data_IF_805159538996
#
_entry.id   IF_805159538996
#
_cell.length_a   1.000
_cell.length_b   1.000
_cell.length_c   1.000
_cell.angle_alpha   90.00
_cell.angle_beta   90.00
_cell.angle_gamma   90.00
#
_symmetry.space_group_name_H-M   'P 1'
#
loop_
_entity.id
_entity.type
_entity.pdbx_description
1 polymer ?
#
# COMPACT_ATOMS: atom_id res chain seq x y z
N UNK A 1 -13.02 76.63 -32.77
CA UNK A 1 -13.65 74.23 -32.76
C UNK A 1 -13.61 74.23 -31.36
N UNK A 2 -15.36 73.89 -30.98
CA UNK A 2 -15.46 73.96 -29.71
C UNK A 2 -15.03 72.73 -29.06
N UNK A 3 -14.41 72.31 -27.62
CA UNK A 3 -14.49 71.24 -27.60
C UNK A 3 -15.81 70.52 -26.63
N UNK A 4 -15.78 69.55 -27.24
CA UNK A 4 -16.95 68.89 -26.81
C UNK A 4 -17.13 68.48 -25.28
N UNK A 5 -18.54 68.52 -24.60
CA UNK A 5 -18.71 68.15 -23.19
C UNK A 5 -17.95 67.39 -22.85
N UNK A 6 -17.29 66.92 -22.22
CA UNK A 6 -17.32 65.49 -21.42
C UNK A 6 -18.18 65.32 -20.81
N UNK A 7 -18.33 63.39 -20.66
CA UNK A 7 -19.48 62.93 -19.81
C UNK A 7 -19.01 62.29 -18.20
N UNK A 8 -20.48 62.82 -17.51
CA UNK A 8 -20.57 63.20 -15.77
C UNK A 8 -19.99 61.90 -15.72
N UNK A 9 -19.17 61.81 -14.86
CA UNK A 9 -18.73 60.54 -13.62
C UNK A 9 -16.81 60.86 -13.70
N UNK A 10 -16.36 61.74 -15.06
CA UNK A 10 -15.03 61.96 -14.98
C UNK A 10 -13.95 62.67 -13.90
N UNK A 11 -13.37 62.46 -13.13
CA UNK A 11 -12.67 63.32 -12.14
C UNK A 11 -11.89 64.60 -12.72
N UNK A 12 -12.74 65.64 -13.32
CA UNK A 12 -12.44 66.94 -13.88
C UNK A 12 -11.48 67.64 -12.80
N UNK A 13 -11.15 67.03 -11.86
CA UNK A 13 -10.72 67.83 -10.60
C UNK A 13 -9.61 68.44 -10.41
N UNK A 14 -8.55 68.20 -11.10
CA UNK A 14 -7.43 68.75 -10.98
C UNK A 14 -6.71 69.86 -11.73
N UNK A 15 -7.38 69.70 -13.33
CA UNK A 15 -7.40 70.24 -14.14
C UNK A 15 -7.91 71.57 -14.36
N UNK A 16 -8.89 71.84 -12.90
CA UNK A 16 -9.43 73.38 -12.79
C UNK A 16 -8.63 74.02 -11.48
N UNK A 17 -7.50 73.78 -11.41
CA UNK A 17 -6.75 74.21 -9.94
C UNK A 17 -5.75 75.02 -10.17
N UNK A 18 -5.27 76.22 -9.89
CA UNK A 18 -4.41 76.77 -10.04
C UNK A 18 -3.11 75.88 -9.79
N UNK A 19 -2.05 76.64 -10.07
CA UNK A 19 -0.20 76.01 -9.97
C UNK A 19 -0.54 76.49 -8.58
N UNK A 20 -0.38 77.45 -7.80
CA UNK A 20 -0.39 77.70 -6.20
C UNK A 20 -1.43 76.65 -5.49
N UNK A 21 -2.80 76.26 -6.11
CA UNK A 21 -3.47 75.30 -5.27
C UNK A 21 -2.91 73.98 -5.70
N UNK A 22 -2.11 73.27 -6.29
CA UNK A 22 -2.03 72.57 -6.59
C UNK A 22 -0.70 71.70 -6.36
N UNK A 23 0.07 72.78 -5.62
CA UNK A 23 1.33 72.83 -4.98
C UNK A 23 0.79 72.49 -3.19
N UNK A 24 -0.17 73.54 -2.98
CA UNK A 24 -0.69 73.30 -1.81
C UNK A 24 -1.29 71.96 -1.89
N UNK A 25 -2.17 71.71 -2.50
CA UNK A 25 -2.68 70.14 -2.78
C UNK A 25 -1.65 69.05 -2.48
N UNK A 26 -0.49 68.93 -3.34
CA UNK A 26 0.41 68.22 -3.06
C UNK A 26 1.79 68.31 -1.86
N UNK A 27 1.21 69.04 -1.04
CA UNK A 27 1.92 69.65 0.26
C UNK A 27 0.61 68.89 1.44
N UNK A 28 -0.43 68.76 0.91
CA UNK A 28 -1.32 67.70 1.88
C UNK A 28 -1.65 66.74 1.60
N UNK A 29 -0.73 65.76 1.85
CA UNK A 29 -0.90 64.53 2.00
C UNK A 29 -1.85 63.85 2.78
N UNK A 30 -3.38 63.83 3.79
CA UNK A 30 -4.36 63.69 3.45
C UNK A 30 -5.39 63.90 2.69
N UNK A 31 -5.11 64.86 2.55
CA UNK A 31 -6.13 65.42 1.21
C UNK A 31 -5.73 64.64 -0.50
N UNK A 32 -4.83 64.57 -0.71
CA UNK A 32 -4.35 63.39 -1.58
C UNK A 32 -4.74 62.01 -1.12
N UNK A 33 -4.56 61.13 -0.08
CA UNK A 33 -4.55 60.04 0.20
C UNK A 33 -6.16 59.89 0.23
N UNK A 34 -6.99 60.85 0.43
CA UNK A 34 -8.37 60.88 0.68
C UNK A 34 -9.10 60.91 -0.88
N UNK A 35 -8.32 61.99 -1.63
CA UNK A 35 -8.67 62.05 -3.41
C UNK A 35 -8.43 60.29 -4.31
N UNK A 36 -7.22 59.75 -3.79
CA UNK A 36 -6.92 58.22 -3.84
C UNK A 36 -7.72 57.58 -3.80
N UNK A 37 -8.32 57.30 -2.21
CA UNK A 37 -9.50 56.43 -1.79
C UNK A 37 -10.71 56.69 -2.61
N UNK A 38 -11.00 58.12 -3.05
CA UNK A 38 -12.30 58.59 -3.72
C UNK A 38 -12.28 57.90 -5.55
N UNK A 39 -11.07 57.42 -5.89
CA UNK A 39 -10.68 57.62 -7.54
C UNK A 39 -11.55 55.93 -7.71
N UNK A 40 -11.71 55.79 -8.94
CA UNK A 40 -12.87 54.65 -9.24
C UNK A 40 -11.97 53.60 -9.32
N UNK A 41 -10.34 53.98 -9.48
CA UNK A 41 -9.49 52.72 -9.83
C UNK A 41 -9.59 52.06 -8.23
N UNK A 42 -9.15 53.00 -7.10
CA UNK A 42 -9.25 52.19 -5.69
C UNK A 42 -10.07 51.60 -5.21
N UNK A 43 -11.41 52.38 -5.48
CA UNK A 43 -12.51 51.63 -5.41
C UNK A 43 -12.70 50.05 -6.25
N UNK A 44 -12.83 49.80 -7.22
CA UNK A 44 -12.86 48.76 -8.07
C UNK A 44 -11.76 47.50 -7.23
N UNK A 45 -10.64 48.14 -6.82
CA UNK A 45 -9.50 47.28 -6.37
C UNK A 45 -10.09 47.11 -5.06
N UNK A 46 -10.51 47.72 -4.05
CA UNK A 46 -11.19 47.78 -3.02
C UNK A 46 -12.73 46.77 -2.93
N UNK A 47 -13.60 47.14 -3.58
CA UNK A 47 -14.48 45.91 -3.87
C UNK A 47 -14.33 44.16 -4.47
N UNK A 48 -13.31 44.40 -5.23
CA UNK A 48 -12.55 43.45 -5.60
C UNK A 48 -11.89 42.22 -4.74
N UNK A 49 -11.49 43.33 -3.44
CA UNK A 49 -10.85 42.38 -2.91
C UNK A 49 -12.18 42.08 -1.48
N UNK A 50 -13.24 42.49 -1.40
CA UNK A 50 -14.03 42.28 -0.78
C UNK A 50 -14.83 41.15 -1.72
N UNK A 51 -14.81 41.02 -2.47
CA UNK A 51 -15.61 39.95 -2.82
C UNK A 51 -14.38 38.77 -2.91
N UNK A 52 -13.13 38.85 -3.07
CA UNK A 52 -12.33 37.70 -2.74
C UNK A 52 -12.17 37.40 -1.36
N UNK A 53 -12.54 38.13 -0.74
CA UNK A 53 -12.01 37.75 0.90
C UNK A 53 -13.58 37.25 1.37
N UNK A 54 -15.09 37.76 0.90
CA UNK A 54 -15.97 37.18 0.98
C UNK A 54 -16.13 35.57 0.55
N UNK A 55 -15.56 35.27 -0.83
CA UNK A 55 -15.19 33.73 -1.34
C UNK A 55 -14.14 33.05 -0.50
N UNK A 56 -13.00 33.79 -0.30
CA UNK A 56 -12.49 33.07 1.02
C UNK A 56 -13.30 32.53 1.71
N UNK A 57 -13.83 33.48 2.51
CA UNK A 57 -14.31 32.81 3.71
C UNK A 57 -15.20 32.10 3.57
N UNK A 58 -16.58 31.86 2.65
CA UNK A 58 -17.18 30.81 2.27
C UNK A 58 -16.61 29.48 2.17
N UNK A 59 -15.57 29.50 1.19
CA UNK A 59 -14.85 28.52 0.88
C UNK A 59 -14.18 27.91 2.51
N UNK A 60 -13.42 28.81 3.21
CA UNK A 60 -12.73 28.29 4.15
C UNK A 60 -14.04 27.81 5.58
N UNK A 61 -14.94 27.99 4.90
CA UNK A 61 -16.28 27.45 5.80
C UNK A 61 -16.74 26.20 5.65
N UNK A 62 -16.87 26.06 4.39
CA UNK A 62 -17.27 24.81 3.61
C UNK A 62 -16.54 23.52 4.25
N UNK A 63 -15.08 23.86 3.66
CA UNK A 63 -13.96 23.32 3.82
C UNK A 63 -13.82 22.68 5.69
N UNK A 64 -14.15 24.07 6.68
CA UNK A 64 -14.27 23.67 7.78
C UNK A 64 -14.65 22.72 8.08
N UNK A 65 -16.08 22.45 7.79
CA UNK A 65 -17.69 22.15 8.01
C UNK A 65 -17.19 20.59 7.54
N UNK A 66 -16.30 20.44 6.42
CA UNK A 66 -15.95 18.99 6.21
C UNK A 66 -15.28 18.55 6.71
N UNK A 67 -14.51 19.20 7.39
CA UNK A 67 -13.08 18.26 7.89
C UNK A 67 -13.74 17.40 8.80
N UNK A 68 -14.49 17.37 9.87
CA UNK A 68 -15.25 16.49 10.75
C UNK A 68 -15.31 15.20 9.88
N UNK A 69 -16.51 14.86 9.01
CA UNK A 69 -16.62 13.86 8.43
C UNK A 69 -15.78 13.32 7.49
N UNK A 70 -14.59 13.80 6.93
CA UNK A 70 -13.34 13.79 6.30
C UNK A 70 -12.70 12.64 7.44
N UNK A 71 -12.36 13.38 8.82
CA UNK A 71 -11.48 12.70 9.90
C UNK A 71 -12.07 11.57 10.29
N UNK A 72 -13.62 11.77 10.79
CA UNK A 72 -14.48 10.14 10.80
C UNK A 72 -14.23 8.93 9.24
N UNK A 73 -14.45 9.43 8.52
CA UNK A 73 -13.74 8.79 7.07
C UNK A 73 -12.70 8.60 7.62
N UNK A 74 -11.90 8.82 8.06
CA UNK A 74 -10.33 8.31 8.10
C UNK A 74 -10.45 7.25 9.13
N UNK A 75 -11.00 7.48 10.20
CA UNK A 75 -10.99 6.72 10.90
C UNK A 75 -11.64 5.83 10.81
N UNK A 76 -12.43 5.65 9.99
CA UNK A 76 -13.75 4.26 10.10
C UNK A 76 -12.98 3.42 8.74
N UNK A 77 -12.05 4.20 7.74
CA UNK A 77 -11.22 3.39 6.81
C UNK A 77 -10.27 2.74 7.52
N UNK A 78 -9.17 3.32 8.90
CA UNK A 78 -8.62 2.47 9.83
C UNK A 78 -9.01 1.62 10.52
N UNK A 79 -10.15 1.79 11.06
CA UNK A 79 -10.87 0.72 11.76
C UNK A 79 -10.83 -0.81 10.96
N UNK A 80 -11.65 -0.48 9.37
CA UNK A 80 -11.80 -1.69 8.42
C UNK A 80 -10.56 -1.99 7.83
N UNK A 81 -9.43 -1.28 7.88
CA UNK A 81 -8.04 -2.19 7.38
C UNK A 81 -7.45 -2.64 8.23
N UNK A 82 -7.53 -2.59 10.03
CA UNK A 82 -7.44 -3.43 11.19
C UNK A 82 -8.05 -4.69 11.11
N UNK A 83 -9.43 -4.42 11.15
CA UNK A 83 -10.20 -5.51 11.16
C UNK A 83 -10.03 -6.90 9.97
N UNK A 84 -9.45 -6.12 9.19
CA UNK A 84 -9.44 -7.12 7.41
C UNK A 84 -7.86 -7.42 7.97
N UNK A 85 -7.02 -6.86 8.49
CA UNK A 85 -5.69 -7.73 8.48
C UNK A 85 -5.97 -8.81 10.07
N UNK A 86 -6.44 -8.50 10.81
CA UNK A 86 -6.98 -9.08 12.01
C UNK A 86 -7.50 -10.41 11.32
N UNK A 87 -8.59 -10.65 10.44
CA UNK A 87 -8.79 -11.85 9.88
C UNK A 87 -8.27 -11.99 9.01
N UNK A 88 -6.99 -11.58 7.90
CA UNK A 88 -6.62 -12.32 7.71
C UNK A 88 -5.04 -12.88 7.88
N UNK A 89 -4.70 -12.70 8.91
CA UNK A 89 -4.21 -13.31 9.92
C UNK A 89 -4.22 -14.31 10.58
N UNK A 90 -5.83 -14.43 11.31
CA UNK A 90 -6.61 -15.09 11.80
C UNK A 90 -6.83 -16.65 10.80
N UNK A 91 -6.81 -15.97 8.93
CA UNK A 91 -7.33 -17.21 8.44
C UNK A 91 -5.82 -17.71 8.15
N UNK A 92 -4.94 -17.03 7.88
CA UNK A 92 -3.46 -17.24 7.53
C UNK A 92 -2.67 -18.45 8.65
N UNK A 93 -3.03 -18.21 9.88
CA UNK A 93 -3.18 -19.44 11.01
C UNK A 93 -3.83 -20.11 10.96
N UNK A 94 -4.97 -20.16 10.42
CA UNK A 94 -6.12 -21.58 10.34
C UNK A 94 -5.44 -22.65 9.44
N UNK A 95 -4.33 -21.77 8.25
CA UNK A 95 -4.33 -22.59 7.03
C UNK A 95 -2.74 -22.96 7.45
N UNK A 96 -2.58 -22.68 8.31
CA UNK A 96 -1.04 -23.33 8.47
C UNK A 96 -1.15 -24.58 9.84
N UNK A 97 -2.11 -24.21 10.22
CA UNK A 97 -2.78 -25.53 11.53
C UNK A 97 -3.31 -25.99 10.30
N UNK A 98 -4.01 -26.11 9.68
CA UNK A 98 -4.61 -27.04 8.44
C UNK A 98 -3.81 -27.99 7.71
N UNK A 99 -2.58 -26.98 6.82
CA UNK A 99 -1.62 -27.69 6.50
C UNK A 99 -1.20 -28.99 7.31
N UNK A 100 -0.34 -28.34 8.10
CA UNK A 100 0.35 -29.33 9.63
C UNK A 100 -0.08 -30.25 9.50
N UNK A 101 -2.04 -30.39 10.04
CA UNK A 101 -2.55 -31.61 9.92
C UNK A 101 -2.54 -32.42 9.00
N UNK A 102 -2.40 -31.87 8.01
CA UNK A 102 -2.90 -32.35 6.69
C UNK A 102 -1.67 -32.84 6.09
N UNK A 103 -0.31 -32.39 6.69
CA UNK A 103 0.86 -33.42 5.94
C UNK A 103 0.75 -34.32 7.14
N UNK A 104 1.00 -34.14 8.44
CA UNK A 104 0.53 -35.23 9.11
C UNK A 104 0.17 -36.49 8.87
N UNK A 105 -1.25 -36.36 8.47
CA UNK A 105 -2.02 -37.57 8.39
C UNK A 105 -1.96 -37.86 7.02
N UNK A 106 -0.91 -37.25 6.10
CA UNK A 106 -1.32 -37.30 4.58
C UNK A 106 -0.88 -38.91 4.14
N UNK A 107 -1.12 -39.35 3.20
CA UNK A 107 -0.32 -40.82 2.61
C UNK A 107 0.61 -40.92 2.64
N UNK A 108 1.22 -39.87 2.52
CA UNK A 108 2.86 -39.94 2.16
C UNK A 108 3.10 -39.96 3.75
N UNK A 109 2.77 -39.56 4.59
CA UNK A 109 3.01 -39.85 6.10
C UNK A 109 3.18 -40.89 6.62
N UNK A 110 1.50 -41.56 5.98
CA UNK A 110 1.58 -43.12 6.65
C UNK A 110 2.15 -44.13 5.64
N UNK A 111 2.97 -44.44 5.27
CA UNK A 111 4.28 -44.58 4.35
C UNK A 111 5.31 -44.64 4.76
N UNK A 112 5.61 -43.41 5.49
CA UNK A 112 7.02 -43.54 6.09
C UNK A 112 6.72 -43.96 7.28
N UNK A 113 5.27 -43.93 8.32
CA UNK A 113 5.13 -43.98 9.32
C UNK A 113 4.98 -45.97 9.38
N UNK A 114 4.40 -47.10 8.65
CA UNK A 114 4.78 -48.02 8.02
C UNK A 114 6.24 -48.43 7.32
N UNK A 115 6.54 -47.91 6.93
CA UNK A 115 8.05 -48.09 6.23
C UNK A 115 9.14 -48.49 8.04
N UNK A 116 8.71 -47.15 8.82
CA UNK A 116 9.38 -47.19 10.06
C UNK A 116 9.12 -48.50 10.95
N UNK A 117 8.02 -48.51 11.07
CA UNK A 117 7.81 -49.80 11.88
C UNK A 117 8.25 -51.03 11.29
N UNK A 118 7.84 -51.40 9.79
CA UNK A 118 8.22 -52.89 9.29
C UNK A 118 10.08 -52.84 9.75
N UNK A 119 10.71 -51.58 9.40
CA UNK A 119 12.19 -51.86 9.49
C UNK A 119 12.51 -52.29 11.12
N UNK A 120 11.80 -51.23 12.13
CA UNK A 120 11.56 -51.93 13.45
C UNK A 120 11.17 -53.57 13.53
N UNK A 121 10.39 -53.35 13.55
CA UNK A 121 9.69 -54.99 13.43
C UNK A 121 10.82 -55.83 12.83
N UNK A 122 11.65 -55.99 11.84
CA UNK A 122 12.69 -56.56 10.71
C UNK A 122 13.89 -56.52 11.92
N UNK A 123 14.67 -55.22 12.34
CA UNK A 123 15.72 -55.61 13.24
C UNK A 123 15.24 -55.86 14.69
N UNK A 124 13.91 -55.97 15.29
CA UNK A 124 13.54 -56.83 16.25
C UNK A 124 14.03 -58.00 16.07
N UNK A 125 13.46 -58.49 14.90
CA UNK A 125 13.43 -60.20 14.70
C UNK A 125 14.65 -60.82 14.37
N UNK A 126 15.82 -59.70 13.75
CA UNK A 126 17.14 -59.81 13.31
C UNK A 126 17.74 -59.87 14.75
N UNK A 127 17.26 -58.85 15.88
CA UNK A 127 18.08 -59.11 17.32
C UNK A 127 17.66 -60.60 18.30
N UNK A 128 16.38 -60.70 18.30
CA UNK A 128 16.04 -61.87 18.66
C UNK A 128 16.74 -62.97 17.93
N UNK A 129 17.24 -63.29 16.78
CA UNK A 129 17.98 -64.63 16.26
C UNK A 129 19.00 -64.82 17.23
N UNK A 130 19.73 -63.14 16.84
CA UNK A 130 20.93 -63.14 16.68
C UNK A 130 21.36 -63.83 18.85
N UNK A 131 20.31 -62.93 19.42
CA UNK A 131 20.54 -63.20 21.01
C UNK A 131 19.92 -65.10 21.36
N UNK A 132 19.18 -65.52 20.53
CA UNK A 132 19.26 -67.17 20.65
C UNK A 132 20.16 -67.63 19.99
N UNK A 133 21.12 -67.39 19.33
CA UNK A 133 22.44 -68.21 18.42
C UNK A 133 23.17 -68.09 19.52
N UNK A 134 23.36 -66.87 20.71
CA UNK A 134 24.38 -66.56 21.08
C UNK A 134 23.94 -67.12 22.58
N UNK A 135 22.78 -68.23 22.73
CA UNK A 135 22.40 -68.80 23.73
C UNK A 135 21.66 -67.61 24.71
N UNK A 136 21.57 -66.40 24.70
CA UNK A 136 20.96 -65.28 25.41
C UNK A 136 19.29 -65.25 25.57
N UNK A 137 18.76 -66.53 24.69
CA UNK A 137 17.31 -66.45 24.83
C UNK A 137 16.72 -67.78 24.62
N UNK A 138 16.08 -68.61 25.78
CA UNK A 138 15.51 -69.60 25.69
C UNK A 138 14.53 -70.05 24.55
N UNK A 139 14.24 -71.31 23.69
CA UNK A 139 13.62 -71.72 22.93
C UNK A 139 12.20 -71.20 22.94
N UNK A 140 11.27 -71.50 23.56
CA UNK A 140 10.11 -71.07 24.65
C UNK A 140 9.96 -69.48 24.33
N UNK A 141 10.63 -69.06 24.67
CA UNK A 141 10.82 -66.93 24.73
C UNK A 141 10.86 -66.72 23.06
N UNK A 142 12.14 -67.10 22.15
CA UNK A 142 12.56 -67.18 21.50
C UNK A 142 11.32 -67.05 20.18
N UNK A 143 10.62 -68.44 19.97
CA UNK A 143 9.56 -68.87 19.17
C UNK A 143 8.25 -67.72 19.35
N UNK A 144 7.69 -67.24 20.87
CA UNK A 144 6.93 -66.14 21.29
C UNK A 144 7.23 -64.95 20.46
N UNK A 145 8.15 -64.57 20.86
CA UNK A 145 8.74 -63.11 20.83
C UNK A 145 9.21 -62.86 19.59
N UNK A 146 9.97 -63.74 18.57
CA UNK A 146 9.77 -64.00 17.12
C UNK A 146 8.88 -63.93 16.13
N UNK A 147 8.34 -65.13 16.27
CA UNK A 147 6.73 -65.34 15.69
C UNK A 147 5.70 -63.61 15.72
N UNK A 148 5.87 -63.06 17.15
CA UNK A 148 5.20 -61.99 16.91
C UNK A 148 5.48 -61.14 16.35
N UNK A 149 7.46 -60.28 16.41
CA UNK A 149 8.13 -59.67 15.38
C UNK A 149 7.73 -60.03 13.89
N UNK A 150 7.93 -61.05 13.47
CA UNK A 150 7.65 -61.68 12.41
C UNK A 150 6.24 -61.13 11.84
N UNK A 151 5.10 -61.88 12.42
CA UNK A 151 4.25 -61.70 12.20
C UNK A 151 3.89 -59.55 11.98
N UNK A 152 4.11 -58.81 13.15
CA UNK A 152 4.25 -57.08 12.91
C UNK A 152 4.48 -57.09 11.63
N UNK A 153 6.14 -57.69 11.71
CA UNK A 153 6.66 -57.55 10.12
C UNK A 153 5.75 -57.73 8.94
N UNK A 154 5.37 -58.50 8.66
CA UNK A 154 4.45 -59.08 7.43
C UNK A 154 3.16 -58.03 7.58
N UNK A 155 2.17 -57.96 8.73
CA UNK A 155 1.38 -57.12 8.58
C UNK A 155 1.85 -56.05 8.14
N UNK A 156 2.92 -55.10 8.45
CA UNK A 156 3.55 -53.78 8.25
C UNK A 156 3.86 -54.06 6.56
N UNK A 157 4.49 -54.69 6.16
CA UNK A 157 4.98 -55.04 4.58
C UNK A 157 3.89 -55.20 3.54
N UNK A 158 2.58 -56.16 3.84
CA UNK A 158 1.27 -55.99 3.26
C UNK A 158 0.81 -55.20 3.49
N UNK A 159 0.29 -54.08 4.10
CA UNK A 159 -0.21 -52.57 4.22
C UNK A 159 0.38 -51.70 3.49
N UNK A 160 1.76 -51.55 3.83
CA UNK A 160 2.90 -50.61 3.28
C UNK A 160 2.68 -50.96 1.48
N UNK A 161 2.83 -52.49 0.93
CA UNK A 161 2.38 -52.80 -0.56
C UNK A 161 0.73 -52.01 -0.69
N UNK A 162 -0.55 -52.28 -0.09
CA UNK A 162 -1.62 -51.87 -0.40
C UNK A 162 -1.35 -50.74 -0.39
N UNK A 163 -1.14 -49.68 0.43
CA UNK A 163 -1.36 -48.19 0.58
C UNK A 163 -0.61 -48.04 -0.77
N UNK A 164 0.76 -48.47 -1.35
CA UNK A 164 1.28 -48.25 -2.64
C UNK A 164 0.65 -48.23 -3.42
N UNK A 165 -0.20 -49.24 -3.81
CA UNK A 165 -0.62 -50.03 -5.03
C UNK A 165 -2.09 -48.87 -5.03
N UNK A 166 -2.90 -48.46 -3.97
CA UNK A 166 -4.25 -47.44 -3.47
C UNK A 166 -3.58 -46.24 -4.83
N UNK A 167 -2.32 -45.42 -4.07
CA UNK A 167 -1.80 -44.79 -4.13
C UNK A 167 -1.50 -44.12 -6.23
N UNK A 168 -0.71 -45.31 -5.99
CA UNK A 168 -0.41 -45.40 -7.72
C UNK A 168 -1.99 -45.53 -9.00
N UNK A 169 -2.81 -46.27 -8.03
CA UNK A 169 -4.06 -46.34 -8.97
C UNK A 169 -4.61 -44.89 -8.70
N UNK A 170 -4.59 -44.38 -8.21
CA UNK A 170 -5.05 -42.74 -8.04
C UNK A 170 -4.43 -41.91 -8.63
N UNK A 171 -3.04 -42.17 -9.27
CA UNK A 171 -2.40 -41.27 -10.14
C UNK A 171 -2.94 -41.74 -11.68
N UNK A 172 -3.07 -42.98 -12.23
CA UNK A 172 -3.43 -43.34 -12.84
C UNK A 172 -4.58 -43.28 -13.82
N UNK A 173 -6.11 -43.34 -12.53
CA UNK A 173 -7.11 -42.72 -13.01
C UNK A 173 -6.93 -40.63 -13.19
N UNK A 174 -5.88 -40.31 -13.22
CA UNK A 174 -5.96 -38.19 -12.78
C UNK A 174 -5.41 -38.27 -14.84
N UNK A 175 -4.82 -39.31 -15.33
CA UNK A 175 -4.24 -39.33 -16.44
C UNK A 175 -5.41 -38.67 -17.82
N UNK A 176 -5.42 -37.50 -18.34
CA UNK A 176 -6.34 -37.25 -19.64
C UNK A 176 -5.63 -37.97 -20.35
N UNK A 177 -5.76 -39.66 -21.06
CA UNK A 177 -5.78 -40.06 -21.92
C UNK A 177 -6.87 -39.43 -23.33
N UNK A 178 -5.48 -38.26 -24.15
CA UNK A 178 -5.83 -37.47 -25.60
C UNK A 178 -6.19 -38.82 -26.40
N UNK A 179 -7.06 -38.67 -26.97
CA UNK A 179 -7.42 -39.46 -28.37
C UNK A 179 -6.36 -37.91 -29.81
N UNK A 180 -5.43 -38.84 -30.05
CA UNK A 180 -5.27 -38.55 -31.21
C UNK A 180 -5.81 -38.75 -32.63
N UNK A 181 -6.08 -37.69 -33.43
CA UNK A 181 -6.37 -38.23 -35.13
C UNK A 181 -8.09 -37.76 -35.54
N UNK A 182 -7.97 -36.49 -36.16
CA UNK A 182 -8.90 -36.68 -36.96
C UNK A 182 -8.60 -35.02 -38.01
N UNK A 183 -8.41 -35.32 -39.21
CA UNK A 183 -7.71 -33.30 -39.40
C UNK A 183 -9.57 -32.81 -40.57
N UNK A 184 -9.43 -31.55 -40.26
CA UNK A 184 -10.21 -30.60 -41.25
C UNK A 184 -11.44 -30.20 -41.13
N UNK A 185 -11.27 -28.38 -40.59
CA UNK A 185 -12.10 -27.73 -41.21
C UNK A 185 -12.57 -26.40 -40.06
N UNK A 186 -12.43 -25.43 -40.75
CA UNK A 186 -12.53 -24.31 -40.64
C UNK A 186 -14.02 -23.99 -40.15
N UNK A 187 -14.47 -23.04 -38.89
CA UNK A 187 -14.87 -21.74 -38.61
C UNK A 187 -15.51 -21.59 -37.34
N UNK A 188 -15.24 -20.62 -36.65
CA UNK A 188 -15.58 -19.80 -35.22
C UNK A 188 -17.04 -19.04 -35.77
N UNK A 189 -17.47 -18.51 -34.43
CA UNK A 189 -17.53 -18.52 -32.82
C UNK A 189 -18.69 -18.93 -32.38
N UNK A 190 -19.12 -19.87 -31.12
CA UNK A 190 -20.23 -19.58 -30.43
C UNK A 190 -20.09 -20.06 -29.18
N UNK A 191 -20.22 -19.68 -27.74
CA UNK A 191 -21.00 -20.53 -27.02
C UNK A 191 -22.15 -19.63 -25.69
N UNK A 192 -23.00 -20.62 -25.69
CA UNK A 192 -24.12 -20.08 -24.43
C UNK A 192 -24.25 -21.82 -23.83
N UNK A 193 -23.41 -21.76 -22.50
CA UNK A 193 -24.01 -22.03 -22.02
C UNK A 193 -23.75 -23.66 -21.60
N UNK A 194 -22.98 -24.63 -20.46
CA UNK A 194 -23.58 -25.13 -19.59
C UNK A 194 -22.81 -25.95 -18.20
N UNK A 195 -22.56 -26.13 -17.63
CA UNK A 195 -21.58 -26.68 -16.15
C UNK A 195 -21.55 -28.10 -17.14
N UNK A 196 -20.67 -28.52 -16.17
CA UNK A 196 -20.67 -29.82 -15.17
C UNK A 196 -20.45 -29.82 -13.78
N UNK A 197 -21.31 -30.82 -13.35
CA UNK A 197 -21.20 -30.91 -11.70
C UNK A 197 -19.66 -31.88 -11.50
N UNK A 198 -19.10 -31.59 -10.68
CA UNK A 198 -18.67 -31.88 -9.30
C UNK A 198 -18.06 -33.69 -9.33
N UNK A 199 -16.86 -33.71 -8.72
CA UNK A 199 -16.04 -34.35 -7.26
C UNK A 199 -14.57 -34.63 -8.02
N UNK A 200 -13.62 -34.59 -6.79
CA UNK A 200 -13.45 -34.84 -5.26
C UNK A 200 -12.05 -34.42 -4.93
N UNK A 201 -11.94 -33.45 -3.96
CA UNK A 201 -10.69 -33.18 -3.07
C UNK A 201 -9.38 -32.98 -3.71
N UNK A 202 -9.13 -31.76 -4.10
CA UNK A 202 -7.53 -31.55 -3.90
C UNK A 202 -8.22 -30.21 -3.13
N UNK A 203 -7.61 -29.98 -1.98
CA UNK A 203 -7.77 -28.81 -1.06
C UNK A 203 -7.14 -27.76 -1.93
N UNK A 204 -8.51 -27.32 -2.17
CA UNK A 204 -8.41 -25.98 -3.17
C UNK A 204 -7.52 -25.08 -2.61
N UNK A 205 -6.29 -24.74 -2.80
CA UNK A 205 -5.60 -23.74 -2.22
C UNK A 205 -6.64 -22.69 -2.73
N UNK A 206 -6.76 -22.02 -2.06
CA UNK A 206 -7.84 -20.75 -1.39
C UNK A 206 -6.48 -19.34 -1.54
N UNK A 207 -6.44 -19.67 -3.20
CA UNK A 207 -6.30 -18.15 -4.46
C UNK A 207 -7.40 -17.91 -4.11
N UNK A 208 -7.44 -16.76 -2.78
CA UNK A 208 -8.13 -15.90 -2.76
C UNK A 208 -7.13 -14.64 -3.76
N UNK A 209 -7.55 -14.99 -5.22
CA UNK A 209 -7.38 -13.72 -5.85
C UNK A 209 -8.62 -12.43 -6.02
N UNK A 210 -8.52 -11.92 -4.67
CA UNK A 210 -9.45 -11.10 -4.43
C UNK A 210 -8.21 -9.77 -5.63
N UNK A 211 -8.93 -9.22 -6.08
CA UNK A 211 -8.01 -8.44 -7.07
C UNK A 211 -8.30 -7.01 -6.62
N UNK A 212 -8.11 -6.87 -4.82
CA UNK A 212 -8.50 -6.17 -4.45
C UNK A 212 -7.15 -4.91 -4.43
N UNK A 213 -7.04 -4.23 -5.92
CA UNK A 213 -6.45 -3.00 -5.85
C UNK A 213 -6.62 -1.68 -4.49
N UNK A 214 -5.57 -1.43 -3.93
CA UNK A 214 -5.73 -0.16 -3.14
C UNK A 214 -6.30 1.53 -4.02
N UNK A 215 -7.42 1.97 -3.47
CA UNK A 215 -7.98 2.75 -3.97
C UNK A 215 -6.77 4.16 -4.45
N UNK A 216 -6.02 4.25 -3.81
CA UNK A 216 -4.01 4.62 -3.94
C UNK A 216 -3.21 3.32 -3.87
N UNK A 217 -1.94 3.67 -5.11
CA UNK A 217 -0.90 2.83 -4.27
C UNK A 217 -0.11 4.46 -4.27
N UNK A 218 0.13 3.83 -3.53
CA UNK A 218 1.51 5.14 -3.22
C UNK A 218 3.07 4.02 -3.72
N UNK A 219 3.25 4.53 -5.10
CA UNK A 219 4.74 4.62 -5.03
C UNK A 219 5.79 4.70 -3.87
N UNK A 220 6.53 3.56 -3.85
CA UNK A 220 7.73 3.29 -3.19
C UNK A 220 8.99 4.26 -2.93
N UNK A 221 8.82 4.84 -4.11
CA UNK A 221 10.11 6.08 -4.81
C UNK A 221 10.02 7.24 -4.23
N UNK A 222 9.32 7.31 -3.62
CA UNK A 222 8.60 8.60 -3.11
C UNK A 222 9.14 9.19 -1.58
N UNK A 223 10.93 8.12 -1.48
CA UNK A 223 11.59 8.89 -0.25
C UNK A 223 13.01 9.13 -0.90
N UNK A 224 12.62 10.56 -1.36
CA UNK A 224 14.28 11.39 -0.87
C UNK A 224 14.09 12.44 0.15
N UNK A 225 14.81 12.02 0.95
CA UNK A 225 15.47 13.41 1.69
C UNK A 225 15.43 14.47 1.50
N UNK A 226 14.48 15.63 0.97
CA UNK A 226 15.02 17.07 0.48
C UNK A 226 15.83 17.27 0.99
N UNK A 227 16.78 17.82 0.08
CA UNK A 227 18.17 18.69 0.65
C UNK A 227 17.40 20.03 0.90
N UNK A 228 17.75 20.63 2.50
CA UNK A 228 17.54 22.17 2.43
C UNK A 228 18.51 22.95 2.15
N UNK A 229 18.17 24.22 1.84
CA UNK A 229 18.73 25.08 1.01
C UNK A 229 19.02 25.86 2.76
N UNK A 230 20.54 25.93 2.48
CA UNK A 230 21.27 26.95 3.55
C UNK A 230 20.75 28.50 3.07
N UNK A 231 20.66 28.69 4.82
CA UNK A 231 19.52 30.00 4.73
C UNK A 231 20.68 30.80 4.23
N UNK A 232 20.34 32.21 3.98
CA UNK A 232 20.85 33.24 3.63
C UNK A 232 21.65 34.04 4.85
N UNK A 233 22.38 34.30 4.86
CA UNK A 233 23.40 35.78 5.95
C UNK A 233 22.25 36.91 5.48
N UNK A 234 22.05 37.70 6.22
CA UNK A 234 21.91 38.78 6.16
C UNK A 234 22.74 40.22 5.54
N UNK A 235 22.41 40.89 5.09
CA UNK A 235 23.08 42.35 4.39
C UNK A 235 24.98 42.37 3.42
N UNK A 236 24.70 43.40 2.82
CA UNK A 236 24.97 44.27 2.39
C UNK A 236 24.13 44.77 0.67
N UNK A 237 23.90 46.37 0.55
CA UNK A 237 24.01 46.85 -0.61
C UNK A 237 24.83 46.80 -1.47
N UNK A 238 24.37 47.28 -3.02
CA UNK A 238 24.87 46.84 -4.31
C UNK A 238 25.96 47.66 -4.20
N UNK A 239 26.65 47.74 -5.25
CA UNK A 239 27.66 48.47 -5.86
C UNK A 239 27.36 48.35 -7.92
N UNK A 240 27.42 49.54 -8.15
CA UNK A 240 27.79 49.90 -9.79
C UNK A 240 28.79 49.30 -10.05
N UNK A 241 29.03 48.66 -11.40
CA UNK A 241 29.88 48.55 -12.44
C UNK A 241 29.59 47.42 -13.20
N UNK A 242 29.72 48.35 -13.95
CA UNK A 242 30.49 47.94 -15.92
C UNK A 242 30.22 46.42 -17.08
N UNK A 243 29.01 46.93 -17.99
CA UNK A 243 28.80 45.78 -18.61
C UNK A 243 30.34 45.41 -19.51
N UNK A 244 30.61 44.38 -20.38
CA UNK A 244 30.15 44.90 -21.81
C UNK A 244 29.55 42.79 -22.56
N UNK A 245 28.72 43.35 -23.43
CA UNK A 245 29.12 43.26 -25.13
C UNK A 245 28.14 41.44 -25.29
N UNK A 246 27.41 41.74 -26.25
CA UNK A 246 26.38 41.26 -27.32
C UNK A 246 27.07 39.79 -28.17
N UNK A 247 26.61 38.90 -28.78
CA UNK A 247 25.00 39.27 -29.80
C UNK A 247 24.17 38.98 -30.24
N UNK A 248 22.96 39.10 -30.33
CA UNK A 248 21.99 38.78 -31.93
C UNK A 248 20.83 37.66 -31.34
N UNK A 249 19.76 37.59 -31.27
CA UNK A 249 19.00 37.48 -32.69
C UNK A 249 17.02 37.17 -31.90
N UNK A 250 16.54 37.83 -32.90
CA UNK A 250 15.35 37.06 -33.19
C UNK A 250 13.61 37.53 -32.09
N UNK A 251 12.99 37.94 -32.24
CA UNK A 251 11.46 38.16 -32.19
C UNK A 251 10.44 36.74 -33.09
N UNK A 252 9.75 36.72 -32.13
CA UNK A 252 8.61 36.45 -32.84
C UNK A 252 7.48 36.40 -32.02
N UNK A 253 6.03 37.45 -32.27
CA UNK A 253 5.14 38.02 -31.52
C UNK A 253 3.80 37.34 -31.23
N UNK A 254 2.98 37.33 -30.29
CA UNK A 254 2.71 36.71 -28.66
C UNK A 254 1.67 35.57 -29.08
N UNK A 255 2.19 34.78 -27.94
CA UNK A 255 1.38 33.43 -27.96
C UNK A 255 0.42 33.92 -26.35
N UNK A 256 -0.91 33.09 -26.64
CA UNK A 256 -1.52 33.08 -25.40
C UNK A 256 -1.26 32.60 -23.84
N UNK A 257 -2.10 32.93 -22.73
CA UNK A 257 -1.58 32.97 -21.43
C UNK A 257 -2.03 31.36 -20.93
N UNK A 258 -0.83 31.01 -20.17
CA UNK A 258 -0.44 30.05 -19.59
C UNK A 258 -1.73 29.93 -17.88
N UNK A 259 -2.13 29.16 -17.56
CA UNK A 259 -2.64 28.63 -16.56
C UNK A 259 -1.15 29.01 -15.21
N UNK A 260 -1.67 29.03 -14.58
CA UNK A 260 -1.29 28.26 -12.95
C UNK A 260 -2.22 28.64 -11.54
N UNK A 261 -2.48 27.08 -11.32
CA UNK A 261 -3.32 26.97 -9.95
C UNK A 261 -2.60 27.56 -8.63
N UNK A 262 -2.53 27.85 -7.57
CA UNK A 262 -2.27 28.00 -6.70
C UNK A 262 -1.86 27.13 -5.25
N UNK A 263 -1.08 26.31 -4.66
CA UNK A 263 -0.98 25.45 -3.86
C UNK A 263 -0.45 26.36 -2.42
N UNK A 264 -0.98 26.52 -1.45
CA UNK A 264 -0.75 26.95 0.00
C UNK A 264 -0.21 25.95 0.96
N UNK A 265 0.69 25.33 1.45
CA UNK A 265 0.21 24.10 2.55
C UNK A 265 0.19 24.79 3.77
N UNK A 266 -0.90 24.11 4.16
CA UNK A 266 -1.13 24.43 5.97
C UNK A 266 -0.64 23.81 6.55
N UNK A 267 0.09 23.78 7.40
CA UNK A 267 0.75 23.69 9.10
C UNK A 267 0.18 22.44 9.26
N UNK A 268 0.62 20.94 9.25
CA UNK A 268 0.09 19.78 10.53
C UNK A 268 1.40 19.99 11.35
N UNK A 269 0.93 19.25 13.01
CA UNK A 269 1.81 19.30 14.09
C UNK A 269 2.16 17.58 13.93
N UNK A 270 3.46 17.36 13.96
CA UNK A 270 4.41 15.92 14.08
C UNK A 270 3.88 15.20 15.22
N UNK A 271 4.13 13.97 15.20
CA UNK A 271 3.73 13.10 16.85
C UNK A 271 5.02 12.57 17.05
N UNK A 272 4.94 12.72 18.27
CA UNK A 272 6.10 12.46 19.32
C UNK A 272 6.70 10.34 18.93
N UNK A 273 8.03 10.88 18.89
CA UNK A 273 8.59 9.76 19.02
C UNK A 273 9.27 9.25 20.32
N UNK A 274 8.17 8.19 21.04
CA UNK A 274 8.45 7.50 22.36
C UNK A 274 9.33 7.00 22.34
N UNK A 275 10.56 6.94 22.50
CA UNK A 275 11.94 5.99 22.13
C UNK A 275 11.69 5.37 24.03
N UNK A 276 11.36 4.12 24.07
CA UNK A 276 11.17 3.72 24.95
C UNK A 276 13.05 3.06 25.21
N UNK A 277 14.43 3.29 25.69
CA UNK A 277 15.33 2.53 25.68
C UNK A 277 14.69 1.70 26.22
N UNK A 278 15.02 0.34 26.48
CA UNK A 278 15.32 -0.98 27.69
C UNK A 278 16.75 -0.73 27.61
N UNK A 279 16.39 0.07 29.14
CA UNK A 279 17.84 -0.45 30.03
C UNK A 279 18.08 -1.77 30.32
N UNK A 280 18.65 -2.99 29.84
CA UNK A 280 18.97 -4.02 31.23
C UNK A 280 19.86 -3.58 32.27
N UNK A 281 19.51 -3.32 33.31
CA UNK A 281 19.80 -3.34 34.70
C UNK A 281 19.72 -5.12 35.09
N UNK A 282 21.05 -5.83 35.36
CA UNK A 282 21.07 -6.93 35.31
C UNK A 282 20.91 -6.44 37.37
N UNK A 283 19.88 -7.25 38.35
CA UNK A 283 19.93 -7.53 39.26
C UNK A 283 20.20 -8.85 40.01
N UNK A 284 21.19 -9.31 40.82
CA UNK A 284 21.54 -10.36 41.25
C UNK A 284 20.26 -11.00 42.42
N UNK A 285 19.78 -11.77 42.94
CA UNK A 285 19.19 -12.63 43.68
C UNK A 285 19.90 -12.37 44.74
N UNK A 286 19.57 -11.92 45.96
CA UNK A 286 20.50 -12.71 48.05
C UNK A 286 20.07 -13.38 48.45
N UNK A 287 21.54 -14.04 48.34
CA UNK A 287 21.07 -15.40 49.16
C UNK A 287 20.46 -14.76 50.60
N UNK A 288 19.17 -16.31 51.05
CA UNK A 288 18.99 -16.63 52.22
C UNK A 288 18.01 -16.90 52.43
#
# INVERSE_FOLDING_TARGET
>A
MSRPPAPPGSPRRFGALSTAQLRALLQDEPRLQRAARLSRKFQSLQLEREMCLASNCTLARVNLSLRPRLEDGKASLAIKYQELWEIREACWDKQQRLEAYLEKWSPRSALSQLQAKLDASEAESEAQIKQFLDQDLPLDSFLESFCQSRTRSHICRTQLEKLQELLQKDQVGRDPVGPMGCPGALASPAPTRLAPLRNGVALKAFNLSYGFVPAFLIPSEAVVPFAMPAAPRRHHLPALGHQPASPCSKIPSPGSPLHLVGHIPLLSPQPFRRQQRLRHQKLEPPHR
#
